data_IF_235079246486
#
_entry.id   IF_235079246486
#
_cell.length_a   1.000
_cell.length_b   1.000
_cell.length_c   1.000
_cell.angle_alpha   90.00
_cell.angle_beta   90.00
_cell.angle_gamma   90.00
#
_symmetry.space_group_name_H-M   'P 1'
#
loop_
_entity.id
_entity.type
_entity.pdbx_description
1 polymer ?
#
# COMPACT_ATOMS: atom_id res chain seq x y z
N UNK A 1 -2.57 3.33 33.63
CA UNK A 1 -1.63 4.19 33.51
C UNK A 1 -0.82 3.51 32.48
N UNK A 2 0.11 4.30 32.00
CA UNK A 2 0.86 3.68 30.18
C UNK A 2 1.25 2.50 31.19
N UNK A 3 1.61 1.91 30.23
CA UNK A 3 2.72 0.43 30.30
C UNK A 3 3.97 1.00 28.29
N UNK A 4 3.83 1.51 28.07
CA UNK A 4 4.77 1.67 26.95
C UNK A 4 6.23 2.72 27.96
N UNK A 5 7.25 1.88 28.32
CA UNK A 5 8.26 1.95 28.99
C UNK A 5 9.09 3.12 27.59
N UNK A 6 9.27 4.54 28.16
CA UNK A 6 10.17 4.84 27.08
C UNK A 6 11.63 4.59 27.02
N UNK A 7 11.88 4.53 26.00
CA UNK A 7 13.62 3.97 26.30
C UNK A 7 14.05 4.75 25.84
N UNK A 8 15.70 4.68 26.83
CA UNK A 8 16.66 6.08 26.49
C UNK A 8 17.28 5.98 25.38
N UNK A 9 16.58 7.01 24.11
CA UNK A 9 17.48 6.81 22.79
C UNK A 9 18.67 7.09 22.91
N UNK A 10 19.59 7.41 23.89
CA UNK A 10 21.39 7.70 24.67
C UNK A 10 21.79 6.14 24.72
N UNK A 11 21.04 5.15 25.01
CA UNK A 11 20.86 4.17 25.58
C UNK A 11 20.98 2.36 24.59
N UNK A 12 20.27 3.16 23.43
CA UNK A 12 19.94 2.38 22.69
C UNK A 12 20.38 1.88 21.40
N UNK A 13 20.96 1.04 20.88
CA UNK A 13 21.35 0.18 19.95
C UNK A 13 21.05 -0.53 18.85
N UNK A 14 20.75 0.35 17.31
CA UNK A 14 20.66 -0.98 16.43
C UNK A 14 21.36 -1.90 15.62
N UNK A 15 21.03 -2.87 15.46
CA UNK A 15 21.98 -4.32 14.72
C UNK A 15 21.04 -4.62 14.10
N UNK A 16 21.79 -4.00 12.78
CA UNK A 16 20.86 -4.70 11.01
C UNK A 16 21.83 -5.93 10.51
N UNK A 17 21.93 -6.26 9.33
CA UNK A 17 22.25 -7.41 8.73
C UNK A 17 22.66 -8.97 9.89
N UNK A 18 21.65 -8.91 10.44
CA UNK A 18 21.75 -10.35 11.17
C UNK A 18 21.35 -11.24 10.34
N UNK A 19 22.36 -12.31 10.16
CA UNK A 19 21.79 -13.88 9.04
C UNK A 19 20.58 -14.74 9.57
N UNK A 20 20.10 -15.30 8.67
CA UNK A 20 18.78 -15.90 8.84
C UNK A 20 18.69 -16.55 10.26
N UNK A 21 19.58 -16.64 11.00
CA UNK A 21 19.51 -17.63 12.57
C UNK A 21 20.08 -16.96 13.78
N UNK A 22 20.50 -15.55 13.54
CA UNK A 22 20.87 -14.61 14.76
C UNK A 22 19.97 -14.90 15.97
N UNK A 23 20.30 -15.72 16.73
CA UNK A 23 19.24 -15.94 17.96
C UNK A 23 19.58 -14.56 18.98
N UNK A 24 18.91 -14.65 20.03
CA UNK A 24 18.50 -13.79 20.98
C UNK A 24 19.69 -13.55 22.10
N UNK A 25 20.08 -15.14 22.12
CA UNK A 25 21.09 -15.27 23.48
C UNK A 25 22.60 -15.65 22.64
N UNK A 26 23.01 -15.07 20.86
CA UNK A 26 24.36 -14.56 20.52
C UNK A 26 24.39 -13.62 20.82
N UNK A 27 23.45 -13.05 20.55
CA UNK A 27 23.04 -11.59 20.73
C UNK A 27 23.21 -10.86 22.20
N UNK A 28 23.11 -11.64 22.61
CA UNK A 28 23.13 -11.14 24.52
C UNK A 28 24.83 -11.46 24.62
N UNK A 29 25.33 -12.92 24.41
CA UNK A 29 26.61 -13.32 24.40
C UNK A 29 27.62 -12.35 24.01
N UNK A 30 27.68 -11.43 22.73
CA UNK A 30 28.27 -10.98 22.18
C UNK A 30 27.96 -9.46 22.79
N UNK A 31 26.83 -8.70 22.85
CA UNK A 31 27.09 -7.62 23.23
C UNK A 31 27.29 -7.43 24.88
N UNK A 32 26.95 -8.19 25.66
CA UNK A 32 27.40 -8.16 27.52
C UNK A 32 28.61 -7.89 27.39
N UNK A 33 29.56 -8.44 26.48
CA UNK A 33 31.03 -7.81 26.66
C UNK A 33 31.51 -6.54 26.79
N UNK A 34 30.75 -5.68 26.22
CA UNK A 34 30.91 -4.49 26.31
C UNK A 34 30.17 -3.50 27.62
N UNK A 35 28.84 -4.50 28.16
CA UNK A 35 28.33 -3.30 29.54
C UNK A 35 26.80 -4.43 29.88
N UNK A 36 26.48 -4.12 30.43
CA UNK A 36 25.11 -4.88 31.63
C UNK A 36 23.97 -4.39 30.34
N UNK A 37 23.32 -5.64 29.74
CA UNK A 37 21.95 -5.09 28.87
C UNK A 37 20.82 -5.31 29.28
N UNK A 38 20.18 -4.13 29.21
CA UNK A 38 18.58 -3.86 29.82
C UNK A 38 18.01 -4.55 29.23
N UNK A 39 17.90 -4.49 27.85
CA UNK A 39 16.69 -5.38 26.72
C UNK A 39 17.44 -5.88 25.81
N UNK A 40 17.38 -6.42 25.20
CA UNK A 40 17.32 -7.44 23.73
C UNK A 40 16.00 -7.72 22.90
N UNK A 41 15.69 -7.08 22.13
CA UNK A 41 14.38 -7.58 21.48
C UNK A 41 14.83 -7.45 19.65
N UNK A 42 15.10 -8.94 19.33
CA UNK A 42 15.10 -9.40 18.05
C UNK A 42 13.93 -9.68 17.36
N UNK A 43 14.11 -8.71 15.96
CA UNK A 43 12.82 -8.95 15.54
C UNK A 43 12.94 -10.09 14.21
N UNK A 44 11.80 -10.52 14.56
CA UNK A 44 11.35 -11.95 13.65
C UNK A 44 10.55 -11.83 12.67
N UNK A 45 9.91 -10.99 12.45
CA UNK A 45 9.33 -10.35 11.04
C UNK A 45 9.17 -8.53 10.50
N UNK A 46 10.18 -8.03 10.33
CA UNK A 46 11.16 -8.85 8.80
C UNK A 46 12.62 -9.65 9.77
N UNK A 47 12.86 -10.91 9.47
CA UNK A 47 14.07 -11.15 10.55
C UNK A 47 15.28 -10.38 10.02
N UNK A 48 16.75 -10.24 10.94
CA UNK A 48 17.33 -9.47 10.30
C UNK A 48 18.28 -8.62 10.91
N UNK A 49 17.42 -7.84 11.82
CA UNK A 49 17.51 -7.01 12.73
C UNK A 49 17.18 -6.87 14.42
N UNK A 50 18.04 -6.31 15.52
CA UNK A 50 17.68 -6.36 16.91
C UNK A 50 18.29 -5.29 17.13
N UNK A 51 17.17 -4.84 18.38
CA UNK A 51 17.16 -3.81 19.04
C UNK A 51 18.02 -3.79 20.60
N UNK A 52 19.13 -3.33 20.94
CA UNK A 52 19.78 -3.25 22.26
C UNK A 52 19.24 -2.33 23.10
N UNK A 53 19.26 -2.27 24.26
CA UNK A 53 19.03 -1.68 25.35
C UNK A 53 20.16 -1.51 25.95
N UNK A 54 21.32 -0.69 26.45
CA UNK A 54 22.33 -1.21 27.49
C UNK A 54 21.86 -0.21 28.59
N UNK A 55 22.43 -0.36 29.79
CA UNK A 55 22.44 -0.03 31.49
C UNK A 55 22.92 2.15 30.82
N UNK A 56 24.19 1.96 30.34
CA UNK A 56 24.86 3.33 30.26
C UNK A 56 24.90 3.11 28.60
N UNK A 57 24.88 4.53 28.46
CA UNK A 57 25.16 5.02 27.12
C UNK A 57 26.48 5.24 26.50
N UNK A 58 27.82 5.01 27.61
CA UNK A 58 29.18 4.78 26.86
C UNK A 58 29.43 3.70 26.59
N UNK A 59 28.40 2.35 27.02
CA UNK A 59 28.76 1.13 26.87
C UNK A 59 27.99 0.50 25.26
N UNK A 60 26.94 1.60 25.28
CA UNK A 60 26.25 1.82 23.66
C UNK A 60 26.90 1.88 22.91
N UNK A 61 27.77 3.27 22.79
CA UNK A 61 28.71 3.48 22.12
C UNK A 61 29.63 2.92 21.74
N UNK A 62 30.77 2.45 22.80
CA UNK A 62 32.10 1.51 22.65
C UNK A 62 31.23 -0.12 21.79
N UNK A 63 30.44 -0.57 22.02
CA UNK A 63 29.56 -1.71 21.15
C UNK A 63 29.50 -1.11 19.98
N UNK A 64 28.85 -0.43 19.39
CA UNK A 64 28.55 0.79 17.83
C UNK A 64 30.52 0.68 17.56
N UNK A 65 31.28 1.42 18.00
CA UNK A 65 32.81 1.12 17.42
C UNK A 65 33.37 -0.06 17.08
N UNK A 66 33.44 -1.18 18.30
CA UNK A 66 34.02 -1.99 18.18
C UNK A 66 32.77 -3.55 17.57
N UNK A 67 32.07 -3.19 17.22
CA UNK A 67 31.10 -4.22 16.47
C UNK A 67 30.65 -4.20 15.44
N UNK A 68 30.53 -2.52 14.75
CA UNK A 68 30.05 -2.49 13.63
C UNK A 68 30.97 -2.72 12.50
N UNK A 69 30.61 -3.68 11.12
CA UNK A 69 31.35 -4.09 10.48
C UNK A 69 31.59 -5.85 10.70
N UNK A 70 31.72 -6.08 12.25
CA UNK A 70 32.31 -7.42 12.58
C UNK A 70 31.34 -8.60 12.22
N UNK A 71 32.38 -9.53 11.89
CA UNK A 71 31.19 -11.11 11.62
C UNK A 71 30.32 -11.74 12.50
N UNK A 72 29.30 -11.77 12.80
CA UNK A 72 28.63 -12.15 14.09
C UNK A 72 27.87 -12.80 13.12
N UNK A 73 27.55 -13.91 14.01
CA UNK A 73 26.34 -14.86 13.09
C UNK A 73 25.69 -14.94 11.82
N UNK A 74 27.04 -15.25 11.22
CA UNK A 74 27.57 -16.14 9.79
C UNK A 74 27.52 -14.49 8.63
N UNK A 75 27.03 -13.51 9.24
CA UNK A 75 27.15 -12.32 8.93
C UNK A 75 27.81 -11.21 8.97
N UNK A 76 28.26 -9.96 7.95
CA UNK A 76 28.54 -9.03 8.56
C UNK A 76 27.29 -8.01 9.63
N UNK A 77 27.62 -7.64 10.90
CA UNK A 77 26.40 -7.58 11.35
C UNK A 77 27.03 -5.34 11.11
N UNK A 78 25.51 -4.53 11.09
CA UNK A 78 25.49 -3.05 11.46
C UNK A 78 25.13 -2.65 12.54
N UNK A 79 26.22 -1.82 12.96
CA UNK A 79 25.99 -1.19 14.58
C UNK A 79 25.55 -0.27 14.63
N UNK A 80 24.70 0.22 14.72
CA UNK A 80 24.51 1.81 14.88
C UNK A 80 23.34 2.48 16.13
N UNK A 81 23.92 3.46 16.57
CA UNK A 81 22.92 4.30 17.47
C UNK A 81 21.72 4.80 17.07
N UNK A 82 20.31 4.56 18.08
CA UNK A 82 19.19 4.67 17.66
C UNK A 82 19.13 5.95 17.87
N UNK A 83 19.11 6.53 16.33
CA UNK A 83 18.32 8.04 16.69
C UNK A 83 16.56 7.96 16.48
N UNK A 84 16.35 8.36 17.87
CA UNK A 84 15.24 8.16 17.66
C UNK A 84 14.03 9.10 17.36
N UNK A 85 14.35 9.55 15.67
CA UNK A 85 13.56 10.51 14.75
C UNK A 85 13.32 9.78 13.54
N UNK A 86 12.09 9.19 13.14
CA UNK A 86 12.06 8.83 11.59
C UNK A 86 12.39 9.46 11.05
N UNK A 87 13.20 9.44 10.26
CA UNK A 87 13.99 10.60 8.86
C UNK A 87 13.26 11.28 7.71
N UNK A 88 12.64 12.04 8.42
CA UNK A 88 12.46 12.94 7.57
C UNK A 88 13.05 14.24 7.41
N UNK A 89 13.61 14.41 5.77
CA UNK A 89 14.13 15.64 4.95
C UNK A 89 14.43 14.95 3.51
N UNK A 90 13.70 15.10 2.44
CA UNK A 90 14.38 16.12 1.03
C UNK A 90 13.29 17.59 1.21
N UNK A 91 14.53 18.41 1.39
CA UNK A 91 13.49 19.99 1.37
C UNK A 91 14.34 20.45 -0.03
N UNK A 92 12.98 20.95 -0.84
CA UNK A 92 13.36 21.91 -2.05
C UNK A 92 12.10 22.80 -1.78
N UNK A 93 12.26 24.32 -1.05
CA UNK A 93 11.80 25.68 -1.16
C UNK A 93 10.20 25.98 -1.92
N UNK A 94 10.11 26.85 -0.73
CA UNK A 94 8.62 27.43 -0.72
C UNK A 94 8.56 28.31 -2.01
N UNK A 95 7.03 28.34 -2.04
CA UNK A 95 6.15 29.69 -1.94
C UNK A 95 4.94 29.47 -1.33
N UNK A 96 4.33 30.23 -0.71
CA UNK A 96 2.79 30.26 -0.08
C UNK A 96 1.51 29.93 -0.06
N UNK A 97 0.51 29.79 -0.16
CA UNK A 97 -0.91 29.77 -0.01
C UNK A 97 -1.47 28.60 1.08
N UNK A 98 -2.10 29.31 1.93
CA UNK A 98 -3.61 29.35 2.84
C UNK A 98 -4.00 27.62 3.58
N UNK A 99 -3.62 27.82 4.91
CA UNK A 99 -5.07 27.16 5.62
C UNK A 99 -6.51 26.43 5.06
N UNK A 100 -5.94 25.36 5.02
CA UNK A 100 -7.24 24.26 5.75
C UNK A 100 -7.35 23.05 5.07
N UNK A 101 -7.55 22.69 6.61
CA UNK A 101 -7.90 20.80 6.79
C UNK A 101 -7.28 20.01 7.95
N UNK A 102 -7.28 19.78 9.37
CA UNK A 102 -7.39 18.62 9.78
C UNK A 102 -7.81 17.13 9.10
N UNK A 103 -6.56 16.41 9.01
CA UNK A 103 -7.09 15.26 8.42
C UNK A 103 -6.60 14.31 9.51
N UNK A 104 -7.73 13.70 10.00
CA UNK A 104 -7.56 12.64 10.94
C UNK A 104 -7.18 11.47 10.43
N UNK A 105 -6.01 11.28 10.76
CA UNK A 105 -5.42 9.95 10.55
C UNK A 105 -5.87 8.52 11.03
N UNK A 106 -6.41 7.58 9.89
CA UNK A 106 -6.59 5.70 10.06
C UNK A 106 -5.55 5.71 10.13
N UNK A 107 -4.84 5.18 11.02
CA UNK A 107 -3.98 4.34 11.25
C UNK A 107 -3.94 2.86 10.30
N UNK A 108 -2.53 2.07 10.33
CA UNK A 108 -2.39 1.55 9.23
C UNK A 108 -2.44 -0.14 9.53
N UNK A 109 -3.38 -0.20 8.65
CA UNK A 109 -3.55 -2.84 8.53
C UNK A 109 -3.20 -2.52 7.17
N UNK A 110 -2.23 -1.88 6.27
CA UNK A 110 -1.58 -2.71 4.77
C UNK A 110 -0.61 -3.15 5.30
N UNK A 111 -0.30 -4.79 4.69
CA UNK A 111 0.41 -5.27 4.91
C UNK A 111 0.66 -5.76 2.96
N UNK A 112 1.10 -4.79 2.01
CA UNK A 112 1.71 -5.46 0.70
C UNK A 112 3.33 -5.96 1.16
N UNK A 113 3.33 -7.74 1.34
CA UNK A 113 3.78 -8.46 1.32
C UNK A 113 4.81 -9.05 -0.19
N UNK A 114 5.41 -8.01 -0.72
CA UNK A 114 6.54 -8.95 -1.74
C UNK A 114 6.90 -10.17 -0.81
N UNK A 115 6.81 -11.33 -1.04
CA UNK A 115 7.13 -12.87 -0.17
C UNK A 115 8.76 -13.17 -1.11
N UNK A 116 9.02 -12.40 -2.07
CA UNK A 116 10.28 -12.75 -2.24
C UNK A 116 10.39 -12.06 -4.17
N UNK A 117 11.64 -11.55 -4.11
CA UNK A 117 12.33 -11.20 -5.90
C UNK A 117 13.47 -11.88 -5.90
N UNK A 118 13.34 -12.87 -6.74
CA UNK A 118 14.76 -14.06 -7.21
C UNK A 118 15.41 -13.21 -8.45
N UNK A 119 16.22 -12.85 -8.00
CA UNK A 119 17.01 -12.17 -9.74
C UNK A 119 18.35 -12.63 -9.44
N UNK A 120 18.73 -14.46 -10.35
CA UNK A 120 20.02 -14.77 -10.27
C UNK A 120 20.96 -13.87 -11.40
N UNK A 121 22.06 -14.08 -11.15
CA UNK A 121 22.94 -13.33 -12.10
C UNK A 121 23.46 -14.52 -13.01
N UNK A 122 23.80 -14.22 -14.17
CA UNK A 122 24.26 -13.82 -15.51
C UNK A 122 24.11 -15.59 -15.97
N UNK A 123 24.20 -16.15 -17.44
CA UNK A 123 24.39 -15.31 -18.71
C UNK A 123 23.58 -15.64 -19.96
N UNK A 124 23.77 -14.42 -20.87
CA UNK A 124 23.31 -14.35 -22.11
C UNK A 124 21.28 -14.94 -22.41
N UNK A 125 20.29 -14.17 -22.67
CA UNK A 125 18.98 -14.39 -23.58
C UNK A 125 17.62 -14.86 -22.22
N UNK A 126 17.20 -13.35 -22.57
CA UNK A 126 16.07 -13.43 -21.44
C UNK A 126 15.51 -13.46 -19.99
N UNK A 127 15.12 -12.17 -19.34
CA UNK A 127 14.97 -12.35 -18.00
C UNK A 127 13.19 -12.61 -17.70
N UNK A 128 13.32 -14.24 -17.11
CA UNK A 128 12.17 -14.52 -16.14
C UNK A 128 12.56 -14.04 -14.66
N UNK A 129 11.36 -13.07 -14.30
CA UNK A 129 11.33 -13.11 -12.73
C UNK A 129 9.88 -13.62 -12.10
N UNK A 130 10.20 -14.25 -10.61
CA UNK A 130 9.29 -14.86 -10.26
C UNK A 130 8.52 -13.81 -8.95
N UNK A 131 7.05 -13.46 -8.65
CA UNK A 131 6.56 -12.45 -7.82
C UNK A 131 6.04 -13.57 -7.31
N UNK A 132 5.76 -14.01 -6.18
CA UNK A 132 4.54 -14.34 -5.09
C UNK A 132 4.29 -13.13 -4.31
N UNK A 133 3.28 -12.87 -4.79
CA UNK A 133 2.19 -12.21 -4.26
C UNK A 133 1.08 -12.81 -3.28
N UNK A 134 1.78 -12.83 -1.69
CA UNK A 134 0.59 -13.26 -0.77
C UNK A 134 -0.37 -12.19 -0.71
N UNK A 135 -1.23 -12.49 -1.30
CA UNK A 135 -2.68 -11.58 -0.90
C UNK A 135 -3.32 -12.50 0.18
N UNK A 136 -2.52 -12.22 1.49
CA UNK A 136 -3.74 -13.01 2.14
C UNK A 136 -5.32 -12.60 2.52
N UNK A 137 -6.09 -13.29 2.67
CA UNK A 137 -7.60 -12.85 2.53
C UNK A 137 -7.97 -11.88 3.81
N UNK A 138 -7.85 -10.59 4.02
CA UNK A 138 -8.25 -9.78 4.84
C UNK A 138 -9.58 -10.26 5.96
N UNK A 139 -9.58 -10.90 7.10
CA UNK A 139 -10.64 -11.22 7.59
C UNK A 139 -11.96 -10.12 7.48
N UNK A 140 -11.24 -8.75 7.46
CA UNK A 140 -12.15 -7.94 7.47
C UNK A 140 -13.07 -7.76 5.83
N UNK A 141 -12.40 -7.64 4.68
CA UNK A 141 -13.48 -7.86 3.62
C UNK A 141 -14.46 -9.60 3.64
N UNK A 142 -14.26 -10.34 4.30
CA UNK A 142 -15.29 -11.26 4.38
C UNK A 142 -16.07 -10.91 5.47
N UNK A 143 -15.58 -10.12 6.30
CA UNK A 143 -16.98 -9.81 7.39
C UNK A 143 -17.82 -8.36 6.73
N UNK A 144 -17.11 -7.57 5.78
CA UNK A 144 -17.62 -6.39 4.80
C UNK A 144 -18.84 -7.45 4.39
N UNK A 145 -18.80 -8.36 3.66
CA UNK A 145 -19.64 -8.84 3.04
C UNK A 145 -20.44 -9.42 3.94
N UNK A 146 -20.34 -10.16 4.75
CA UNK A 146 -21.37 -10.86 5.68
C UNK A 146 -21.93 -9.62 6.36
N UNK A 147 -21.69 -8.84 6.76
CA UNK A 147 -22.20 -7.93 7.66
C UNK A 147 -22.47 -6.52 7.11
N UNK A 148 -22.16 -6.02 5.77
CA UNK A 148 -22.74 -4.66 5.20
C UNK A 148 -23.62 -5.22 4.05
N UNK A 149 -25.01 -5.13 3.90
CA UNK A 149 -26.03 -4.56 2.72
C UNK A 149 -25.14 -3.98 1.78
N UNK A 150 -25.21 -5.05 0.31
CA UNK A 150 -24.85 -4.42 -1.17
C UNK A 150 -26.15 -4.68 -2.09
N UNK A 151 -25.61 -4.02 -3.29
CA UNK A 151 -26.30 -4.33 -4.69
C UNK A 151 -25.55 -4.57 -5.42
N UNK A 152 -25.40 -5.69 -6.34
CA UNK A 152 -24.72 -5.51 -7.48
C UNK A 152 -25.14 -5.52 -8.48
N UNK A 153 -24.40 -4.65 -9.34
CA UNK A 153 -24.99 -4.02 -11.16
C UNK A 153 -23.86 -4.21 -11.94
N UNK A 154 -24.18 -4.22 -12.85
CA UNK A 154 -23.80 -4.55 -14.35
C UNK A 154 -23.11 -2.77 -14.68
N UNK A 155 -21.60 -2.85 -14.78
CA UNK A 155 -21.51 -1.01 -15.66
C UNK A 155 -20.70 -1.65 -16.95
N UNK A 156 -20.69 -2.49 -17.37
CA UNK A 156 -20.48 -3.24 -19.18
C UNK A 156 -20.74 -4.56 -19.19
N UNK A 157 -20.70 -5.03 -20.55
CA UNK A 157 -20.57 -5.95 -21.36
C UNK A 157 -19.93 -7.66 -20.36
N UNK A 158 -18.80 -7.28 -20.12
CA UNK A 158 -17.95 -8.46 -19.00
C UNK A 158 -18.96 -8.78 -17.90
N UNK A 159 -18.38 -10.08 -17.82
CA UNK A 159 -18.92 -10.36 -16.38
C UNK A 159 -17.77 -10.29 -14.95
N UNK A 160 -17.04 -9.66 -14.99
CA UNK A 160 -15.95 -8.85 -14.26
C UNK A 160 -16.63 -7.42 -14.33
N UNK A 161 -16.90 -6.98 -15.17
CA UNK A 161 -17.87 -5.35 -15.05
C UNK A 161 -19.07 -5.32 -14.48
N UNK A 162 -18.68 -6.18 -13.15
CA UNK A 162 -19.84 -5.75 -11.89
C UNK A 162 -19.41 -4.84 -10.70
N UNK A 163 -20.09 -4.37 -10.01
CA UNK A 163 -20.02 -3.03 -8.54
C UNK A 163 -21.02 -3.58 -7.95
N UNK A 164 -20.35 -3.78 -7.17
CA UNK A 164 -20.90 -3.39 -5.62
C UNK A 164 -21.70 -2.17 -4.85
N UNK A 165 -22.09 -1.77 -4.70
CA UNK A 165 -22.85 -0.88 -4.18
C UNK A 165 -23.36 -1.20 -2.57
N UNK A 166 -22.49 -0.62 -1.96
CA UNK A 166 -22.72 -0.58 -0.08
C UNK A 166 -23.32 0.56 0.09
N UNK A 167 -24.28 1.13 1.29
CA UNK A 167 -24.95 1.99 1.88
C UNK A 167 -26.51 2.46 1.47
N UNK A 168 -26.67 1.17 0.26
CA UNK A 168 -27.96 1.84 -0.14
C UNK A 168 -29.18 2.06 0.91
N UNK A 169 -28.52 2.07 1.87
CA UNK A 169 -30.04 2.64 3.07
C UNK A 169 -29.67 4.27 3.28
N UNK A 170 -28.10 4.72 2.95
CA UNK A 170 -27.97 5.63 3.27
C UNK A 170 -28.93 6.93 2.04
N UNK A 171 -29.11 8.35 2.55
CA UNK A 171 -29.34 9.38 1.74
C UNK A 171 -29.25 9.39 -0.08
N UNK A 172 -30.42 9.65 -0.70
CA UNK A 172 -29.62 9.51 -1.94
C UNK A 172 -28.24 10.80 -2.48
N UNK A 173 -28.55 11.24 -1.59
CA UNK A 173 -27.27 12.99 -1.90
C UNK A 173 -26.19 12.29 -1.02
N UNK A 174 -26.22 11.52 -0.15
CA UNK A 174 -24.61 10.85 0.05
C UNK A 174 -23.71 10.89 -0.61
N UNK A 175 -22.62 11.19 -0.35
CA UNK A 175 -21.36 11.50 -0.99
C UNK A 175 -20.87 10.16 -1.58
N UNK A 176 -19.93 9.84 -2.77
CA UNK A 176 -19.59 8.26 -3.39
C UNK A 176 -18.24 8.22 -3.19
N UNK A 177 -17.90 7.13 -2.84
CA UNK A 177 -17.08 7.00 -2.54
C UNK A 177 -16.82 5.57 -3.38
N UNK A 178 -15.82 5.93 -4.98
CA UNK A 178 -15.18 4.42 -5.43
C UNK A 178 -14.18 3.97 -5.13
N UNK A 179 -13.91 2.77 -4.85
CA UNK A 179 -12.32 2.01 -4.35
C UNK A 179 -12.45 1.25 -5.38
N UNK A 180 -11.27 1.33 -6.23
CA UNK A 180 -10.82 0.28 -7.20
C UNK A 180 -8.89 -0.88 -6.91
N UNK A 181 -9.63 -1.62 -6.78
CA UNK A 181 -8.56 -2.73 -5.78
C UNK A 181 -7.24 -2.70 -6.80
N UNK A 182 -5.93 -3.09 -6.10
CA UNK A 182 -4.73 -3.76 -6.78
C UNK A 182 -4.67 -4.70 -7.16
N UNK A 183 -3.24 -5.47 -7.14
CA UNK A 183 -3.08 -6.78 -7.56
C UNK A 183 -2.40 -6.70 -8.94
N UNK A 184 -1.78 -5.57 -9.39
CA UNK A 184 -0.84 -5.91 -10.67
C UNK A 184 -1.50 -5.96 -11.70
N UNK A 185 -3.12 -5.73 -11.64
CA UNK A 185 -3.52 -6.15 -13.21
C UNK A 185 -4.23 -7.41 -13.31
N UNK A 186 -3.59 -8.33 -12.55
CA UNK A 186 -3.81 -9.87 -12.61
C UNK A 186 -4.39 -10.69 -11.64
N UNK A 187 -4.50 -9.98 -10.39
CA UNK A 187 -4.47 -10.33 -9.29
C UNK A 187 -5.99 -9.56 -8.41
N UNK A 188 -6.48 -10.42 -7.16
CA UNK A 188 -7.30 -9.84 -6.83
C UNK A 188 -8.67 -10.04 -7.10
N UNK A 189 -9.93 -9.33 -6.45
CA UNK A 189 -11.27 -8.91 -6.84
C UNK A 189 -12.32 -8.21 -5.96
N UNK A 190 -12.95 -7.34 -6.27
CA UNK A 190 -14.17 -6.49 -5.72
C UNK A 190 -14.74 -7.34 -4.22
N UNK A 191 -14.37 -9.15 -4.50
CA UNK A 191 -15.29 -9.48 -3.25
C UNK A 191 -14.13 -9.42 -1.76
N UNK A 192 -12.92 -9.85 -2.29
CA UNK A 192 -11.34 -9.60 -1.45
C UNK A 192 -11.38 -7.99 -0.74
N UNK A 193 -11.39 -7.17 -1.59
CA UNK A 193 -11.02 -6.01 -2.35
C UNK A 193 -11.56 -4.58 -1.18
N UNK A 194 -12.61 -5.26 -0.45
CA UNK A 194 -13.90 -4.27 0.27
C UNK A 194 -13.60 -3.98 1.56
N UNK A 195 -12.43 -3.73 1.98
CA UNK A 195 -11.84 -3.44 3.19
C UNK A 195 -11.70 -2.17 3.56
N UNK A 196 -12.27 -0.96 2.63
CA UNK A 196 -12.00 -0.12 3.30
C UNK A 196 -13.94 0.49 3.56
N UNK A 197 -14.72 -0.30 3.54
CA UNK A 197 -16.43 0.08 2.86
C UNK A 197 -17.00 0.24 4.12
N UNK A 198 -16.68 -0.94 5.48
CA UNK A 198 -17.66 -0.64 6.78
C UNK A 198 -17.44 1.02 7.16
N UNK A 199 -16.12 1.38 7.45
CA UNK A 199 -15.98 3.03 8.19
C UNK A 199 -15.69 4.10 7.24
N UNK A 200 -16.44 3.67 5.99
CA UNK A 200 -16.96 5.03 4.81
C UNK A 200 -18.87 4.80 4.79
N UNK A 201 -18.99 3.65 5.06
CA UNK A 201 -20.34 3.42 5.06
C UNK A 201 -21.05 4.05 6.46
N UNK A 202 -20.36 3.63 7.56
CA UNK A 202 -20.82 4.66 9.05
C UNK A 202 -20.66 5.90 9.28
N UNK A 203 -19.88 6.13 8.59
CA UNK A 203 -19.12 7.77 8.13
C UNK A 203 -20.65 8.31 7.18
N UNK A 204 -21.45 7.89 6.59
CA UNK A 204 -22.53 8.32 5.66
C UNK A 204 -22.02 8.53 4.43
N UNK A 205 -20.88 7.62 3.86
CA UNK A 205 -20.42 7.46 2.30
C UNK A 205 -21.27 6.08 2.01
N UNK A 206 -21.90 6.24 0.74
CA UNK A 206 -21.87 5.40 -0.36
C UNK A 206 -20.76 4.67 -1.05
N UNK A 207 -20.24 3.62 -1.04
CA UNK A 207 -19.01 3.02 -1.66
C UNK A 207 -19.35 1.98 -2.39
N UNK A 208 -18.45 2.04 -3.88
CA UNK A 208 -19.55 1.15 -4.75
C UNK A 208 -17.56 0.79 -5.02
N UNK A 209 -17.69 -0.63 -5.07
CA UNK A 209 -16.52 -1.51 -4.92
C UNK A 209 -16.53 -2.05 -6.16
N UNK A 210 -15.67 -1.69 -7.79
CA UNK A 210 -15.76 -2.36 -8.96
C UNK A 210 -14.89 -3.92 -8.72
N UNK A 211 -15.71 -4.97 -9.81
CA UNK A 211 -15.09 -6.14 -10.29
C UNK A 211 -14.46 -4.75 -11.78
N UNK A 212 -13.47 -6.01 -12.63
CA UNK A 212 -12.67 -5.56 -13.90
C UNK A 212 -12.10 -6.54 -14.01
N UNK A 213 -12.08 -6.94 -15.92
CA UNK A 213 -11.24 -7.91 -16.27
C UNK A 213 -9.53 -8.11 -15.40
N UNK A 214 -8.98 -9.11 -15.45
CA UNK A 214 -7.46 -8.79 -15.31
C UNK A 214 -7.01 -9.51 -16.38
N UNK A 215 -5.48 -9.46 -16.59
CA UNK A 215 -4.57 -10.08 -17.63
C UNK A 215 -4.18 -11.41 -17.37
N UNK A 216 -4.06 -12.25 -17.86
CA UNK A 216 -3.93 -12.04 -19.66
C UNK A 216 -4.96 -11.75 -20.17
N UNK A 217 -5.91 -12.06 -19.88
CA UNK A 217 -7.05 -11.62 -20.65
C UNK A 217 -8.02 -11.03 -21.36
N UNK A 218 -7.77 -9.45 -20.38
CA UNK A 218 -7.55 -8.12 -20.82
C UNK A 218 -5.82 -7.11 -21.15
N UNK A 219 -5.62 -6.99 -21.96
CA UNK A 219 -4.86 -5.62 -22.17
C UNK A 219 -5.24 -4.33 -21.04
N UNK A 220 -4.01 -3.82 -20.36
CA UNK A 220 -4.26 -3.11 -19.26
C UNK A 220 -4.67 -1.32 -19.78
N UNK A 221 -4.79 -1.61 -21.67
CA UNK A 221 -5.53 -0.91 -22.24
C UNK A 221 -7.43 -1.01 -22.14
N UNK A 222 -7.94 -2.16 -21.78
CA UNK A 222 -8.90 -2.70 -22.52
C UNK A 222 -9.44 -2.45 -20.60
N UNK A 223 -8.53 -2.55 -19.94
CA UNK A 223 -8.44 -2.35 -18.46
C UNK A 223 -8.66 -1.25 -17.76
N UNK A 224 -8.30 0.27 -18.44
CA UNK A 224 -8.47 1.41 -17.92
C UNK A 224 -9.70 1.61 -18.84
N UNK A 225 -9.85 1.28 -20.37
CA UNK A 225 -11.41 1.30 -20.77
C UNK A 225 -12.79 0.75 -19.76
N UNK A 226 -12.68 -0.15 -19.39
CA UNK A 226 -13.18 -0.60 -18.25
C UNK A 226 -13.33 0.54 -17.30
N UNK A 227 -12.60 0.85 -16.32
CA UNK A 227 -12.48 1.76 -15.62
C UNK A 227 -13.01 3.31 -16.08
N UNK A 228 -13.03 3.67 -17.39
CA UNK A 228 -13.03 4.69 -17.87
C UNK A 228 -15.06 5.04 -18.12
N UNK A 229 -15.41 3.59 -18.26
CA UNK A 229 -17.14 2.86 -18.66
C UNK A 229 -17.52 3.24 -17.41
N UNK A 230 -16.80 2.28 -16.43
CA UNK A 230 -17.55 2.24 -14.70
C UNK A 230 -17.49 4.01 -14.34
N UNK A 231 -16.56 4.93 -14.55
CA UNK A 231 -16.49 6.24 -14.20
C UNK A 231 -17.31 6.79 -15.14
N UNK A 232 -17.97 6.64 -16.28
CA UNK A 232 -19.51 7.04 -16.97
C UNK A 232 -20.43 6.55 -16.17
N UNK A 233 -20.93 5.58 -15.64
CA UNK A 233 -21.82 4.99 -14.83
C UNK A 233 -22.30 5.47 -13.64
N UNK A 234 -21.05 5.96 -12.75
CA UNK A 234 -20.78 6.89 -11.55
C UNK A 234 -21.26 7.82 -11.74
N UNK A 235 -20.63 8.69 -12.86
CA UNK A 235 -21.16 9.68 -12.58
C UNK A 235 -22.79 10.20 -13.00
N UNK A 236 -23.09 9.56 -14.11
CA UNK A 236 -24.55 9.43 -14.35
C UNK A 236 -24.96 9.13 -13.34
N UNK A 237 -25.11 7.92 -12.55
CA UNK A 237 -25.93 7.51 -11.51
C UNK A 237 -25.76 9.02 -10.55
N UNK A 238 -24.97 9.62 -9.80
CA UNK A 238 -24.51 10.82 -9.19
C UNK A 238 -25.26 11.64 -9.76
N UNK A 239 -25.56 12.29 -11.27
CA UNK A 239 -26.37 12.91 -11.39
C UNK A 239 -28.11 12.49 -11.29
N UNK A 240 -28.51 11.43 -11.54
CA UNK A 240 -29.53 11.14 -11.23
C UNK A 240 -29.82 10.87 -9.92
N UNK A 241 -29.06 10.75 -9.33
CA UNK A 241 -29.39 10.55 -7.72
C UNK A 241 -29.29 12.13 -7.00
N UNK A 242 -28.81 12.63 -7.33
CA UNK A 242 -28.13 14.25 -6.98
C UNK A 242 -27.50 14.58 -6.04
N UNK A 243 -26.47 13.40 -6.31
CA UNK A 243 -25.60 13.03 -5.29
C UNK A 243 -24.26 14.32 -4.85
N UNK A 244 -24.22 14.76 -3.87
CA UNK A 244 -23.11 15.89 -3.52
C UNK A 244 -21.57 15.75 -4.15
N UNK A 245 -21.16 14.76 -4.53
CA UNK A 245 -19.75 14.91 -4.27
C UNK A 245 -19.53 13.29 -4.87
N UNK A 246 -18.60 12.69 -5.83
CA UNK A 246 -18.20 11.89 -6.52
C UNK A 246 -16.64 11.74 -6.17
N UNK A 247 -16.18 10.90 -5.65
CA UNK A 247 -14.33 10.57 -5.47
C UNK A 247 -14.35 9.35 -5.78
N UNK A 248 -13.21 9.04 -6.73
CA UNK A 248 -12.54 8.19 -7.02
C UNK A 248 -11.06 7.59 -6.29
N UNK A 249 -10.58 6.39 -5.81
CA UNK A 249 -9.85 6.32 -5.23
C UNK A 249 -9.45 4.77 -5.44
N UNK A 250 -8.15 4.43 -5.11
CA UNK A 250 -7.38 2.97 -5.50
C UNK A 250 -6.20 2.62 -4.99
N UNK A 251 -5.94 1.54 -4.60
CA UNK A 251 -4.61 1.21 -4.01
C UNK A 251 -3.62 0.41 -5.06
N UNK A 252 -2.53 0.93 -5.41
CA UNK A 252 -1.37 0.08 -6.23
C UNK A 252 -1.60 0.25 -7.79
N UNK A 253 -1.91 -1.36 -7.99
CA UNK A 253 -2.46 -0.93 -9.72
C UNK A 253 -4.25 -0.34 -9.75
N UNK A 254 -4.81 -0.62 -8.43
CA UNK A 254 -6.02 0.23 -8.42
C UNK A 254 -5.54 1.97 -8.47
N UNK A 255 -4.91 2.27 -7.99
CA UNK A 255 -4.45 4.18 -7.75
C UNK A 255 -4.08 4.68 -9.42
N UNK A 256 -3.57 3.16 -9.94
CA UNK A 256 -3.00 3.55 -11.60
C UNK A 256 -4.43 3.71 -12.37
N UNK A 257 -5.42 2.95 -12.25
CA UNK A 257 -6.34 2.83 -12.85
C UNK A 257 -7.26 4.12 -12.55
N UNK A 258 -7.42 4.61 -11.04
CA UNK A 258 -8.38 5.40 -10.79
C UNK A 258 -7.50 6.99 -11.45
N UNK A 259 -6.12 6.92 -11.57
CA UNK A 259 -5.65 8.14 -12.44
C UNK A 259 -5.65 8.43 -13.97
N UNK A 260 -6.16 6.97 -13.94
CA UNK A 260 -6.21 7.08 -15.56
C UNK A 260 -7.64 7.79 -16.12
N UNK A 261 -8.30 8.59 -15.40
CA UNK A 261 -9.77 9.13 -15.14
C UNK A 261 -9.65 10.59 -15.08
N UNK A 262 -8.04 11.03 -14.81
CA UNK A 262 -7.83 12.33 -14.98
C UNK A 262 -7.26 12.34 -16.70
N UNK A 263 -7.31 11.34 -17.72
CA UNK A 263 -7.62 11.99 -19.27
C UNK A 263 -8.75 13.04 -19.38
N UNK A 264 -7.90 14.21 -20.13
CA UNK A 264 -8.45 15.12 -20.81
C UNK A 264 -9.59 15.36 -21.67
N UNK A 265 -9.26 14.11 -22.72
CA UNK A 265 -9.78 13.79 -23.49
C UNK A 265 -11.22 13.63 -23.07
N UNK A 266 -11.25 12.34 -21.86
CA UNK A 266 -12.36 11.34 -21.47
C UNK A 266 -13.33 12.64 -20.68
N UNK A 267 -12.56 13.64 -19.98
CA UNK A 267 -13.14 14.15 -19.39
C UNK A 267 -14.23 15.49 -19.81
N UNK A 268 -13.68 16.02 -20.67
CA UNK A 268 -14.22 16.95 -21.68
C UNK A 268 -15.44 16.42 -22.53
N UNK A 269 -15.90 15.25 -22.40
CA UNK A 269 -17.21 14.67 -22.74
C UNK A 269 -18.28 14.54 -21.72
N UNK A 270 -18.16 14.90 -20.70
CA UNK A 270 -18.97 15.35 -19.63
C UNK A 270 -19.46 17.17 -19.47
N UNK A 271 -20.38 17.40 -19.20
CA UNK A 271 -20.95 18.62 -19.11
C UNK A 271 -20.35 19.18 -17.97
N UNK A 272 -20.39 20.47 -17.83
CA UNK A 272 -20.17 21.27 -16.40
C UNK A 272 -20.52 20.75 -14.89
N UNK A 273 -22.05 20.56 -15.39
CA UNK A 273 -22.51 19.55 -13.81
C UNK A 273 -21.71 18.64 -13.59
N UNK A 274 -21.66 17.61 -14.42
CA UNK A 274 -21.35 16.61 -13.89
C UNK A 274 -19.81 16.67 -13.31
N UNK A 275 -18.87 17.39 -14.59
CA UNK A 275 -17.30 17.60 -14.15
C UNK A 275 -17.65 18.02 -12.32
N UNK A 276 -18.22 19.10 -12.61
CA UNK A 276 -18.05 19.79 -10.60
C UNK A 276 -18.28 18.56 -9.82
N UNK A 277 -19.48 17.57 -10.32
CA UNK A 277 -19.57 16.47 -8.77
C UNK A 277 -18.33 15.72 -8.67
N UNK A 278 -17.62 15.31 -10.07
CA UNK A 278 -16.21 14.80 -9.74
C UNK A 278 -15.33 15.74 -8.89
N UNK A 279 -14.79 15.13 -7.70
CA UNK A 279 -14.44 16.36 -6.50
C UNK A 279 -12.69 15.78 -7.00
N UNK A 280 -12.10 14.75 -7.49
CA UNK A 280 -11.10 14.16 -6.38
C UNK A 280 -10.61 12.61 -6.87
N UNK A 281 -9.03 12.40 -6.71
CA UNK A 281 -8.81 10.79 -6.47
C UNK A 281 -8.27 10.71 -5.08
N UNK A 282 -8.23 9.85 -4.97
CA UNK A 282 -7.46 9.43 -3.79
C UNK A 282 -6.79 8.19 -4.31
N UNK A 283 -5.00 8.19 -4.36
CA UNK A 283 -4.16 7.39 -5.01
C UNK A 283 -3.08 7.01 -4.05
N UNK A 284 -3.28 5.43 -3.64
CA UNK A 284 -2.58 5.05 -2.36
C UNK A 284 -1.22 3.94 -3.18
N UNK A 285 -0.50 4.58 -3.04
CA UNK A 285 0.87 3.82 -3.38
C UNK A 285 0.85 3.32 -5.02
N UNK A 286 0.08 4.13 -5.84
CA UNK A 286 0.47 3.58 -7.19
C UNK A 286 1.35 3.65 -8.32
N UNK A 287 1.24 3.37 -9.09
CA UNK A 287 2.41 2.87 -10.41
C UNK A 287 2.16 3.87 -11.35
N UNK A 288 2.78 4.66 -12.09
CA UNK A 288 2.22 5.46 -13.07
C UNK A 288 3.29 5.46 -13.83
N UNK A 289 4.51 4.73 -13.91
CA UNK A 289 5.33 5.23 -14.76
C UNK A 289 5.44 3.21 -14.92
N UNK A 290 4.95 2.75 -15.83
CA UNK A 290 5.24 1.57 -16.67
C UNK A 290 6.06 0.72 -17.17
N UNK A 291 7.48 1.86 -17.64
CA UNK A 291 8.61 1.43 -18.65
C UNK A 291 9.30 0.42 -17.68
N UNK A 292 9.52 0.81 -16.27
CA UNK A 292 10.42 -0.04 -15.58
C UNK A 292 9.30 -1.97 -15.41
N UNK A 293 8.21 -2.13 -15.32
CA UNK A 293 7.72 -2.98 -15.30
C UNK A 293 7.92 -4.07 -16.80
N UNK A 294 8.02 -3.30 -17.74
CA UNK A 294 8.10 -4.31 -18.71
C UNK A 294 9.35 -5.08 -19.21
N UNK A 295 10.29 -4.61 -18.59
CA UNK A 295 11.55 -5.76 -18.19
C UNK A 295 11.88 -6.63 -16.96
N UNK A 296 10.47 -6.31 -16.39
CA UNK A 296 9.95 -7.50 -15.30
C UNK A 296 9.26 -8.70 -16.02
N UNK A 297 8.90 -10.13 -15.59
CA UNK A 297 7.95 -10.78 -15.33
C UNK A 297 6.65 -10.72 -14.90
N UNK A 298 6.66 -9.48 -14.27
CA UNK A 298 5.06 -8.84 -14.00
C UNK A 298 4.76 -8.65 -15.38
N UNK A 299 5.30 -8.45 -16.25
CA UNK A 299 5.19 -8.23 -17.86
C UNK A 299 4.56 -9.43 -17.99
N UNK A 300 4.67 -10.67 -17.77
CA UNK A 300 4.44 -11.86 -18.59
C UNK A 300 3.22 -12.09 -19.13
N UNK A 301 1.86 -11.62 -17.75
CA UNK A 301 0.74 -11.71 -18.55
C UNK A 301 0.49 -10.16 -18.74
N UNK A 302 0.64 -8.87 -18.71
CA UNK A 302 0.23 -8.13 -19.22
C UNK A 302 0.85 -7.58 -20.58
N UNK A 303 1.78 -8.28 -20.97
CA UNK A 303 2.57 -8.30 -22.19
C UNK A 303 2.59 -6.73 -22.79
N UNK A 304 2.88 -5.64 -21.90
CA UNK A 304 2.97 -4.17 -21.99
C UNK A 304 4.61 -4.22 -23.45
N UNK A 305 4.26 -3.22 -24.00
CA UNK A 305 5.80 -2.75 -24.76
C UNK A 305 6.07 -1.32 -24.50
N UNK A 306 7.66 -0.95 -24.42
CA UNK A 306 8.40 0.17 -24.48
C UNK A 306 7.40 1.40 -25.04
N UNK A 307 6.32 0.93 -26.44
CA UNK A 307 5.93 2.11 -27.09
C UNK A 307 4.48 2.27 -26.85
N UNK A 308 3.91 2.60 -26.01
CA UNK A 308 2.37 2.40 -25.07
C UNK A 308 2.18 1.95 -23.82
#
# INVERSE_FOLDING_TARGET
MSRYREWDPQCKVYVGNLGNNASKNELEDVFSKYGPLRNVWVARNPPGFAFIEFEDPRDAEDAVRGLDGTRCCGARIIVEMSNGKSRSRYNRRRSPARRSREVICASPNFVCRVLSVKVPMEKEGAFEIQIKVSLTQHPVSKLVKESVPFETISYGPEETSRVDIYGTSLSKDSPIFVYIHGGYWQELSKDISNYPVLPLVESGIRVFVPGYCLAPEASVGDIIEQIKRLGEYVLKEATQSGTRSVWFGGHSAGAHLAASLLDEEWFKRFDQKVQNIFKGLILISGIYDLVPIVQTYVNEPLRLDEKK
#
